data_IF_709371102714
#
_entry.id   IF_709371102714
#
_cell.length_a   1.000
_cell.length_b   1.000
_cell.length_c   1.000
_cell.angle_alpha   90.00
_cell.angle_beta   90.00
_cell.angle_gamma   90.00
#
_symmetry.space_group_name_H-M   'P 1'
#
loop_
_entity.id
_entity.type
_entity.pdbx_description
1 polymer ?
#
# COMPACT_ATOMS: atom_id res chain seq x y z
N UNK A 1 -37.95 18.68 53.54
CA UNK A 1 -36.85 18.36 54.28
C UNK A 1 -35.58 19.34 53.62
N UNK A 2 -34.46 19.24 54.43
CA UNK A 2 -33.55 20.23 54.49
C UNK A 2 -32.95 20.48 52.98
N UNK A 3 -32.41 21.55 53.09
CA UNK A 3 -32.20 22.70 53.19
C UNK A 3 -31.59 23.62 52.13
N UNK A 4 -32.16 24.86 52.00
CA UNK A 4 -31.06 26.19 51.81
C UNK A 4 -30.98 26.41 49.96
N UNK A 5 -31.38 27.99 49.92
CA UNK A 5 -31.50 29.01 48.93
C UNK A 5 -29.81 29.59 49.83
N UNK A 6 -29.32 30.76 48.42
CA UNK A 6 -29.19 32.10 49.14
C UNK A 6 -27.98 32.88 47.98
N UNK A 7 -27.98 34.11 47.70
CA UNK A 7 -26.77 34.49 46.67
C UNK A 7 -26.55 36.30 47.54
N UNK A 8 -26.11 36.94 46.91
CA UNK A 8 -24.87 37.22 46.10
C UNK A 8 -24.00 37.84 46.49
N UNK A 9 -23.71 39.70 46.23
CA UNK A 9 -22.41 40.08 46.37
C UNK A 9 -20.80 40.14 45.87
N UNK A 10 -20.37 41.38 45.88
CA UNK A 10 -20.85 42.89 46.06
C UNK A 10 -19.48 43.79 44.73
N UNK A 11 -20.03 45.10 44.11
CA UNK A 11 -18.86 45.47 43.17
C UNK A 11 -19.28 46.74 44.43
N UNK A 12 -17.76 47.62 44.33
CA UNK A 12 -17.82 49.35 44.48
C UNK A 12 -15.75 48.54 45.08
N UNK A 13 -14.34 49.67 44.47
CA UNK A 13 -14.74 51.03 43.89
C UNK A 13 -13.88 52.49 44.17
N UNK A 14 -13.33 52.99 43.46
CA UNK A 14 -12.53 54.32 43.98
C UNK A 14 -11.20 53.86 43.58
N UNK A 15 -10.37 54.73 43.02
CA UNK A 15 -10.00 55.98 43.15
C UNK A 15 -8.99 56.65 42.34
N UNK A 16 -8.91 58.11 41.86
CA UNK A 16 -8.17 58.86 40.45
C UNK A 16 -6.65 59.10 41.37
N UNK A 17 -6.17 58.92 40.58
CA UNK A 17 -5.05 59.94 40.12
C UNK A 17 -4.40 60.30 38.38
N UNK A 18 -4.19 60.71 38.19
CA UNK A 18 -3.41 61.80 37.19
C UNK A 18 -2.27 62.52 36.93
N UNK A 19 -1.37 62.12 36.70
CA UNK A 19 -0.19 62.95 36.42
C UNK A 19 1.13 62.30 35.16
N UNK A 20 0.93 63.83 34.36
CA UNK A 20 2.00 63.45 33.64
C UNK A 20 3.53 64.06 34.28
N UNK A 21 4.55 63.07 33.64
CA UNK A 21 5.57 64.02 33.31
C UNK A 21 6.95 62.25 32.90
N UNK A 22 7.49 62.60 32.08
CA UNK A 22 9.05 62.88 32.21
C UNK A 22 9.77 61.38 32.31
N UNK A 23 10.45 61.29 31.52
CA UNK A 23 12.38 60.63 31.31
C UNK A 23 12.07 59.41 32.93
N UNK A 24 12.33 58.13 32.38
CA UNK A 24 13.73 57.20 32.29
C UNK A 24 13.92 55.85 31.85
N UNK A 25 14.56 55.33 31.02
CA UNK A 25 14.29 54.14 30.79
C UNK A 25 15.33 53.69 32.07
N UNK A 26 14.78 52.00 32.11
CA UNK A 26 15.86 50.95 32.40
C UNK A 26 15.49 49.68 31.91
N UNK A 27 16.36 48.93 31.50
CA UNK A 27 16.37 47.32 30.55
C UNK A 27 15.99 46.65 31.36
N UNK A 28 14.84 46.09 31.18
CA UNK A 28 13.73 45.26 31.45
C UNK A 28 13.89 43.85 30.58
N UNK A 29 14.66 42.93 30.57
CA UNK A 29 14.55 41.63 30.09
C UNK A 29 13.39 40.41 30.26
N UNK A 30 12.37 40.50 29.62
CA UNK A 30 11.51 39.76 29.53
C UNK A 30 11.66 39.03 28.54
N UNK A 31 11.51 37.40 28.83
CA UNK A 31 11.71 36.41 28.07
C UNK A 31 10.53 35.96 27.54
N UNK A 32 10.43 36.49 25.82
CA UNK A 32 10.06 35.66 25.23
C UNK A 32 9.58 34.51 25.30
N UNK A 33 8.19 33.53 25.58
CA UNK A 33 8.22 32.10 26.46
C UNK A 33 8.18 31.35 25.40
N UNK A 34 9.27 30.40 25.57
CA UNK A 34 9.54 29.78 24.55
C UNK A 34 8.36 28.77 24.02
N UNK A 35 8.36 29.21 22.98
CA UNK A 35 7.27 28.16 21.58
C UNK A 35 7.43 26.85 22.11
N UNK A 36 5.94 26.35 22.99
CA UNK A 36 5.55 25.16 23.13
C UNK A 36 5.44 24.16 21.76
N UNK A 37 6.51 23.83 22.16
CA UNK A 37 6.61 22.95 21.11
C UNK A 37 5.61 21.98 21.08
N UNK A 38 4.79 22.03 19.95
CA UNK A 38 3.67 20.48 19.81
C UNK A 38 3.99 19.42 19.81
N UNK A 39 3.50 18.42 20.04
CA UNK A 39 3.34 17.32 20.50
C UNK A 39 4.09 16.10 19.43
N UNK A 40 5.45 16.11 19.61
CA UNK A 40 5.39 15.13 18.51
C UNK A 40 4.56 13.93 17.74
N UNK A 41 4.99 13.87 16.85
CA UNK A 41 3.99 12.21 16.21
C UNK A 41 5.22 11.42 16.33
N UNK A 42 5.21 10.33 17.29
CA UNK A 42 6.08 9.46 16.60
C UNK A 42 4.89 8.17 16.26
N UNK A 43 6.25 8.24 14.33
CA UNK A 43 6.08 7.21 13.21
C UNK A 43 6.74 6.27 13.52
N UNK A 44 6.84 4.82 14.15
CA UNK A 44 6.93 3.63 13.82
C UNK A 44 7.08 2.99 12.45
N UNK A 45 8.33 2.54 11.71
CA UNK A 45 8.46 1.62 10.71
C UNK A 45 9.03 0.29 11.01
N UNK A 46 8.11 -0.43 10.84
CA UNK A 46 8.63 -2.09 10.99
C UNK A 46 9.04 -2.59 9.53
N UNK A 47 10.71 -3.12 9.25
CA UNK A 47 10.56 -3.49 7.91
C UNK A 47 10.67 -4.74 8.02
N UNK A 48 9.75 -6.03 7.18
CA UNK A 48 9.98 -7.39 7.15
C UNK A 48 10.28 -8.02 5.64
N UNK A 49 11.47 -8.46 5.36
CA UNK A 49 11.76 -9.79 4.60
C UNK A 49 10.93 -10.73 4.37
N UNK A 50 10.44 -11.58 3.26
CA UNK A 50 10.24 -12.96 3.43
C UNK A 50 11.17 -13.74 3.39
N UNK A 51 11.26 -14.99 2.21
CA UNK A 51 12.27 -16.12 2.00
C UNK A 51 13.01 -15.11 1.47
N UNK A 52 14.38 -15.32 1.65
CA UNK A 52 15.28 -16.22 2.27
C UNK A 52 15.36 -17.52 1.71
N UNK A 53 16.41 -18.06 1.02
CA UNK A 53 16.74 -19.20 0.62
C UNK A 53 17.95 -19.31 1.90
N UNK A 54 17.98 -21.22 2.09
CA UNK A 54 19.13 -21.11 3.15
C UNK A 54 19.42 -20.88 4.33
N UNK A 55 19.95 -21.96 5.75
CA UNK A 55 19.95 -21.43 7.24
C UNK A 55 20.43 -19.64 7.36
N UNK A 56 21.80 -19.41 6.97
CA UNK A 56 22.43 -18.73 6.24
C UNK A 56 21.53 -17.59 6.75
N UNK A 57 20.94 -17.66 5.23
CA UNK A 57 20.32 -16.38 4.67
C UNK A 57 19.10 -16.12 5.79
N UNK A 58 18.39 -17.27 6.12
CA UNK A 58 17.16 -16.98 7.39
C UNK A 58 17.55 -16.12 8.76
N UNK A 59 19.15 -16.45 8.78
CA UNK A 59 19.49 -15.51 10.05
C UNK A 59 19.58 -14.53 9.98
N UNK A 60 20.33 -13.85 8.47
CA UNK A 60 20.05 -12.56 8.30
C UNK A 60 19.10 -11.86 7.82
N UNK A 61 17.85 -12.67 7.58
CA UNK A 61 16.76 -11.73 6.69
C UNK A 61 16.25 -10.89 6.82
N UNK A 62 16.60 -10.08 8.03
CA UNK A 62 16.07 -8.51 8.70
C UNK A 62 17.64 -7.81 7.75
N UNK A 63 18.70 -8.28 7.08
CA UNK A 63 19.84 -7.47 6.76
C UNK A 63 19.47 -7.01 5.40
N UNK A 64 18.71 -7.94 4.45
CA UNK A 64 17.93 -7.71 3.40
C UNK A 64 17.39 -6.47 3.38
N UNK A 65 16.63 -5.46 4.00
CA UNK A 65 16.10 -4.66 3.59
C UNK A 65 16.81 -3.28 4.80
N UNK A 66 18.36 -3.51 4.68
CA UNK A 66 18.88 -2.24 5.30
C UNK A 66 19.13 -1.27 4.68
N UNK A 67 19.44 -1.81 2.85
CA UNK A 67 19.23 -0.33 2.09
C UNK A 67 17.86 0.17 1.64
N UNK A 68 16.74 -0.47 1.65
CA UNK A 68 15.61 0.52 1.76
C UNK A 68 15.28 0.87 2.74
N UNK A 69 15.49 0.54 4.30
CA UNK A 69 15.42 1.42 5.55
C UNK A 69 16.11 2.28 5.72
N UNK A 70 17.52 2.17 4.98
CA UNK A 70 18.46 4.02 4.91
C UNK A 70 18.18 4.63 4.21
N UNK A 71 17.59 4.18 2.76
CA UNK A 71 17.09 4.89 1.94
C UNK A 71 15.77 5.90 2.26
N UNK A 72 14.98 4.67 2.87
CA UNK A 72 13.56 5.65 4.03
C UNK A 72 14.07 6.83 4.72
N UNK A 73 14.87 6.39 5.93
CA UNK A 73 15.71 7.03 6.54
C UNK A 73 16.08 8.46 6.22
N UNK A 74 16.79 8.61 5.50
CA UNK A 74 17.79 9.34 4.92
C UNK A 74 16.85 10.72 4.03
N UNK A 75 15.63 10.00 3.50
CA UNK A 75 14.60 10.44 2.72
C UNK A 75 13.68 11.26 3.77
N UNK A 76 12.90 10.72 4.59
CA UNK A 76 12.40 11.40 5.83
C UNK A 76 13.71 12.48 6.41
N UNK A 77 14.41 12.08 6.97
CA UNK A 77 15.58 13.00 7.48
C UNK A 77 15.86 14.75 6.57
N UNK A 78 15.73 14.55 5.03
CA UNK A 78 16.05 15.56 4.04
C UNK A 78 14.84 16.60 4.54
N UNK A 79 13.81 15.67 4.67
CA UNK A 79 12.30 16.81 4.90
C UNK A 79 12.48 17.91 5.43
N UNK A 80 13.18 17.69 7.31
CA UNK A 80 12.93 18.47 8.22
C UNK A 80 12.25 18.79 8.49
N UNK A 81 10.62 17.49 9.09
CA UNK A 81 9.84 17.40 9.72
C UNK A 81 9.94 17.69 11.05
N UNK A 82 10.17 18.47 11.97
CA UNK A 82 10.62 18.64 13.46
C UNK A 82 9.88 17.84 14.18
N UNK A 83 8.11 17.91 13.53
CA UNK A 83 6.99 17.47 14.41
C UNK A 83 6.77 16.07 14.02
N UNK A 84 7.54 15.36 13.40
CA UNK A 84 7.47 14.03 13.03
C UNK A 84 8.83 13.08 14.07
N UNK A 85 8.57 12.49 14.95
CA UNK A 85 9.81 11.61 15.32
C UNK A 85 9.98 10.32 14.82
N UNK A 86 10.84 9.74 14.25
CA UNK A 86 10.74 8.21 13.35
C UNK A 86 11.80 7.25 14.10
N UNK A 87 10.95 6.16 14.46
CA UNK A 87 11.85 5.15 15.06
C UNK A 87 11.39 4.30 13.82
N UNK A 88 12.80 2.80 13.91
CA UNK A 88 12.85 2.23 12.76
C UNK A 88 13.46 0.54 13.36
N UNK A 89 12.48 0.09 13.05
CA UNK A 89 13.24 -1.29 13.45
C UNK A 89 13.00 -2.95 12.14
N UNK A 90 13.73 -3.70 12.08
CA UNK A 90 14.05 -4.26 11.25
C UNK A 90 13.65 -5.83 11.65
N UNK A 91 12.61 -7.00 11.18
CA UNK A 91 12.04 -7.90 12.46
C UNK A 91 12.55 -9.14 11.44
N UNK A 92 13.34 -10.38 11.96
CA UNK A 92 13.65 -11.04 11.51
C UNK A 92 12.68 -12.00 11.95
N UNK A 93 11.73 -13.01 11.17
CA UNK A 93 10.89 -13.52 11.36
C UNK A 93 10.95 -15.34 11.82
N UNK A 94 12.46 -15.47 11.01
CA UNK A 94 12.85 -17.00 11.26
C UNK A 94 13.11 -17.29 12.60
N UNK A 95 13.50 -16.16 13.14
CA UNK A 95 14.05 -16.45 14.71
C UNK A 95 13.61 -16.05 15.87
N UNK A 96 13.90 -16.82 16.69
CA UNK A 96 13.16 -16.46 18.06
C UNK A 96 14.26 -14.74 18.60
N UNK A 97 13.71 -15.20 19.86
CA UNK A 97 13.77 -13.79 20.41
C UNK A 97 15.69 -13.57 21.03
N UNK A 98 16.77 -14.49 20.91
CA UNK A 98 18.12 -15.21 20.76
C UNK A 98 18.31 -14.96 19.72
N UNK A 99 18.06 -14.90 18.69
CA UNK A 99 18.19 -14.68 17.15
C UNK A 99 18.79 -16.53 16.48
N UNK A 100 18.11 -17.07 17.29
CA UNK A 100 18.55 -18.60 16.96
C UNK A 100 17.31 -18.56 16.03
N UNK A 101 17.24 -19.72 14.87
CA UNK A 101 16.64 -20.12 14.21
C UNK A 101 15.12 -21.18 14.74
N UNK A 102 14.29 -20.65 14.50
CA UNK A 102 13.17 -21.52 15.19
C UNK A 102 13.33 -22.98 14.17
N UNK A 103 13.22 -23.92 15.65
CA UNK A 103 12.94 -25.31 15.42
C UNK A 103 11.91 -25.94 16.03
N UNK A 104 10.78 -26.66 15.31
CA UNK A 104 10.90 -26.65 14.26
C UNK A 104 11.18 -25.64 13.10
N UNK A 105 11.62 -25.49 12.01
CA UNK A 105 10.68 -24.03 11.25
C UNK A 105 9.68 -24.16 10.43
N UNK A 106 9.01 -22.75 10.52
CA UNK A 106 7.44 -22.83 10.28
C UNK A 106 7.53 -22.95 8.93
N UNK A 107 8.70 -23.51 7.88
CA UNK A 107 8.33 -23.19 6.55
C UNK A 107 8.37 -24.48 6.19
N UNK A 108 8.71 -25.22 7.29
CA UNK A 108 9.06 -26.84 6.65
C UNK A 108 7.73 -27.92 7.32
N UNK A 109 7.09 -26.80 7.81
CA UNK A 109 5.28 -27.66 8.53
C UNK A 109 4.85 -27.93 7.26
N UNK A 110 4.80 -29.61 7.22
CA UNK A 110 3.66 -29.60 5.89
C UNK A 110 2.26 -30.38 6.50
N UNK A 111 1.22 -29.74 5.70
CA UNK A 111 -0.17 -29.72 6.05
C UNK A 111 -1.03 -29.89 5.25
N UNK A 112 -0.99 -29.23 3.76
CA UNK A 112 -1.20 -29.10 2.57
C UNK A 112 -1.93 -28.40 2.54
N UNK A 113 -2.17 -27.03 3.62
CA UNK A 113 -3.18 -25.91 3.75
C UNK A 113 -2.14 -24.67 4.05
N UNK A 114 -1.03 -24.63 4.45
CA UNK A 114 0.01 -23.75 4.53
C UNK A 114 -0.29 -22.82 5.79
N UNK A 115 -1.48 -22.95 6.40
CA UNK A 115 -2.16 -22.46 7.62
C UNK A 115 -0.91 -22.08 9.10
N UNK A 116 -0.17 -23.27 9.13
CA UNK A 116 0.38 -23.53 10.62
C UNK A 116 1.72 -22.40 10.04
N UNK A 117 2.76 -22.33 8.83
CA UNK A 117 3.34 -21.40 8.40
C UNK A 117 2.63 -20.05 8.52
N UNK A 118 1.39 -19.56 7.68
CA UNK A 118 0.81 -18.69 8.03
C UNK A 118 0.90 -18.13 9.03
N UNK A 119 0.28 -19.06 10.67
CA UNK A 119 -0.09 -18.27 11.50
C UNK A 119 1.04 -18.43 12.85
N UNK A 120 2.60 -18.99 12.39
CA UNK A 120 3.43 -18.55 13.20
C UNK A 120 4.78 -17.76 12.44
N UNK A 121 4.48 -17.04 10.93
CA UNK A 121 4.92 -15.82 10.58
C UNK A 121 4.27 -14.64 11.45
N UNK A 122 2.80 -14.52 11.19
CA UNK A 122 1.96 -13.79 11.95
C UNK A 122 2.46 -13.50 13.50
N UNK A 123 2.30 -14.32 13.88
CA UNK A 123 2.67 -14.89 15.89
C UNK A 123 4.16 -14.20 15.67
N UNK A 124 5.06 -14.99 15.44
CA UNK A 124 6.25 -13.96 14.96
C UNK A 124 6.64 -12.24 15.32
N UNK A 125 5.68 -11.86 13.78
CA UNK A 125 5.79 -10.57 13.35
C UNK A 125 5.14 -9.84 14.29
N UNK A 126 4.68 -9.60 15.26
CA UNK A 126 3.03 -9.16 16.51
C UNK A 126 4.07 -9.86 17.66
N UNK A 127 4.91 -10.52 17.92
CA UNK A 127 5.86 -10.95 19.27
C UNK A 127 6.84 -9.61 18.77
N UNK A 128 7.68 -10.08 17.88
CA UNK A 128 8.90 -8.96 17.97
C UNK A 128 8.80 -7.49 17.65
N UNK A 129 7.42 -7.18 16.74
CA UNK A 129 7.19 -5.83 16.80
C UNK A 129 6.60 -5.58 18.29
N UNK A 130 6.23 -6.58 19.19
CA UNK A 130 5.94 -5.67 20.78
C UNK A 130 6.90 -6.09 21.47
N UNK A 131 7.85 -6.35 21.26
CA UNK A 131 9.47 -6.44 21.74
C UNK A 131 10.16 -4.93 21.58
N UNK A 132 10.07 -4.83 20.32
CA UNK A 132 10.89 -3.66 19.90
C UNK A 132 9.60 -2.26 19.96
N UNK A 133 8.29 -2.61 19.67
CA UNK A 133 7.47 -1.04 20.14
C UNK A 133 6.74 -1.74 21.18
N UNK A 134 6.69 -1.60 22.64
CA UNK A 134 5.85 -2.31 23.08
C UNK A 134 4.51 -1.79 23.43
N UNK A 135 4.70 -0.38 23.12
CA UNK A 135 3.25 1.05 23.62
C UNK A 135 3.28 1.63 22.24
N UNK A 136 3.90 1.38 21.00
CA UNK A 136 3.84 1.92 19.98
C UNK A 136 2.70 2.36 19.35
N UNK A 137 2.72 3.78 18.83
CA UNK A 137 1.18 3.57 17.90
C UNK A 137 1.25 4.10 17.05
N UNK A 138 1.06 4.30 16.08
CA UNK A 138 1.27 4.40 14.00
C UNK A 138 2.34 3.93 14.02
N UNK A 139 2.33 2.63 14.04
CA UNK A 139 3.32 1.67 13.32
C UNK A 139 2.54 1.17 11.62
N UNK A 140 3.68 1.70 10.80
CA UNK A 140 3.89 1.31 9.28
C UNK A 140 4.96 0.22 9.13
N UNK A 141 3.87 -0.82 8.57
CA UNK A 141 4.80 -1.99 8.55
C UNK A 141 5.18 -1.86 6.90
N UNK A 142 6.43 -2.36 6.69
CA UNK A 142 6.93 -2.64 5.08
C UNK A 142 7.50 -4.07 4.75
N UNK A 143 6.65 -4.45 3.89
CA UNK A 143 6.94 -6.04 3.72
C UNK A 143 7.23 -6.15 2.46
N UNK A 144 8.63 -7.02 2.37
CA UNK A 144 8.94 -7.31 0.71
C UNK A 144 8.62 -9.04 0.54
N UNK A 145 8.46 -9.49 -0.61
CA UNK A 145 8.26 -10.64 -0.64
C UNK A 145 6.78 -11.16 -0.28
N UNK A 146 6.88 -12.50 0.32
CA UNK A 146 6.12 -13.12 1.48
C UNK A 146 6.01 -12.37 2.73
N UNK A 147 6.77 -11.23 3.33
CA UNK A 147 6.94 -10.39 4.39
C UNK A 147 5.87 -9.39 3.67
N UNK A 148 5.83 -8.98 2.24
CA UNK A 148 4.34 -8.30 1.70
C UNK A 148 3.36 -8.57 2.36
N UNK A 149 2.86 -9.82 2.84
CA UNK A 149 1.88 -10.75 2.70
C UNK A 149 1.27 -10.70 4.13
N UNK A 150 2.47 -10.85 5.12
CA UNK A 150 2.13 -10.88 6.52
C UNK A 150 2.59 -9.74 7.03
N UNK A 151 2.80 -8.66 6.73
CA UNK A 151 2.87 -7.33 7.50
C UNK A 151 1.42 -7.07 7.05
N UNK A 152 0.45 -7.18 5.70
CA UNK A 152 -0.97 -7.05 5.55
C UNK A 152 -2.01 -7.91 6.70
N UNK A 153 -1.30 -9.24 6.90
CA UNK A 153 -1.81 -10.26 7.71
C UNK A 153 -2.01 -9.66 8.72
N UNK A 154 -1.16 -9.71 9.66
CA UNK A 154 -0.71 -8.64 10.85
C UNK A 154 -1.61 -7.12 10.87
N UNK A 155 -0.92 -6.70 10.07
CA UNK A 155 -2.05 -5.02 9.94
C UNK A 155 -3.13 -5.18 10.42
N UNK A 156 -3.89 -6.38 9.50
CA UNK A 156 -5.56 -6.51 9.47
C UNK A 156 -6.01 -7.14 10.63
N UNK A 157 -5.20 -7.55 11.72
CA UNK A 157 -5.38 -8.41 13.01
C UNK A 157 -5.73 -7.76 13.81
N UNK A 158 -6.73 -8.57 14.84
CA UNK A 158 -7.59 -7.79 16.28
C UNK A 158 -6.13 -7.12 16.94
N UNK A 159 -5.30 -8.00 17.23
CA UNK A 159 -3.94 -7.60 18.02
C UNK A 159 -3.10 -6.26 17.57
N UNK A 160 -2.98 -6.45 16.68
CA UNK A 160 -2.44 -4.91 15.64
C UNK A 160 -2.62 -3.53 15.11
N UNK A 161 -4.63 -4.22 14.85
CA UNK A 161 -5.04 -3.27 13.77
C UNK A 161 -5.48 -2.01 14.59
N UNK A 162 -5.74 -1.72 15.55
CA UNK A 162 -5.37 -0.28 16.11
C UNK A 162 -4.14 0.59 16.76
N UNK A 163 -3.03 -0.06 16.30
CA UNK A 163 -2.04 0.25 16.43
C UNK A 163 -0.91 0.91 14.91
N UNK A 164 -1.57 0.50 13.87
CA UNK A 164 -0.98 -0.03 12.74
C UNK A 164 -1.73 1.15 11.84
N UNK A 165 -1.10 2.28 11.39
CA UNK A 165 -1.41 2.91 10.90
C UNK A 165 -1.54 2.60 9.52
N UNK A 166 -0.80 1.94 8.91
CA UNK A 166 -0.78 1.79 7.48
C UNK A 166 0.16 0.42 7.08
N UNK A 167 0.42 0.06 5.86
CA UNK A 167 1.53 -1.20 5.11
C UNK A 167 1.73 -0.62 3.92
N UNK A 168 2.82 -0.60 4.16
CA UNK A 168 3.40 -0.74 2.59
C UNK A 168 3.89 -2.38 1.92
N UNK A 169 3.54 -2.70 0.69
CA UNK A 169 4.10 -3.97 0.20
C UNK A 169 5.25 -3.68 -0.81
N UNK A 170 6.42 -4.21 -1.00
CA UNK A 170 7.15 -4.20 -2.17
C UNK A 170 7.44 -5.03 -2.91
N UNK A 171 6.92 -5.30 -4.03
CA UNK A 171 6.51 -7.03 -4.80
C UNK A 171 6.25 -7.89 -3.87
N UNK A 172 5.12 -7.34 -2.99
CA UNK A 172 4.33 -8.64 -2.02
C UNK A 172 3.99 -9.43 -3.18
N UNK A 173 4.02 -10.81 -2.31
CA UNK A 173 3.60 -11.80 -2.52
C UNK A 173 1.93 -12.24 -1.95
N UNK A 174 1.26 -11.03 -2.74
CA UNK A 174 -0.41 -10.91 -1.54
C UNK A 174 -1.08 -11.67 -2.18
N UNK A 175 -1.66 -12.12 -3.29
CA UNK A 175 -2.76 -13.30 -3.45
C UNK A 175 -1.61 -14.61 -3.53
N UNK A 176 -2.79 -15.93 -3.43
CA UNK A 176 -2.58 -17.19 -3.87
C UNK A 176 -2.34 -17.60 -4.89
N UNK A 177 -0.66 -17.66 -5.06
CA UNK A 177 -0.28 -18.41 -6.48
C UNK A 177 -0.86 -19.62 -7.38
N UNK A 178 -1.61 -20.59 -6.43
CA UNK A 178 -2.45 -21.68 -6.58
C UNK A 178 -3.52 -21.51 -6.81
N UNK A 179 -3.94 -20.41 -7.81
CA UNK A 179 -4.96 -19.84 -8.08
C UNK A 179 -5.21 -19.42 -9.67
N UNK A 180 -6.61 -19.78 -10.06
CA UNK A 180 -6.75 -20.04 -12.03
C UNK A 180 -6.89 -18.97 -12.18
N UNK A 181 -6.44 -17.61 -11.99
CA UNK A 181 -6.02 -16.19 -12.41
C UNK A 181 -4.77 -16.40 -13.25
N UNK A 182 -4.00 -17.13 -12.34
CA UNK A 182 -2.59 -17.05 -12.91
C UNK A 182 -2.02 -18.60 -13.69
N UNK A 183 -1.32 -18.59 -14.75
CA UNK A 183 -1.11 -19.61 -15.21
C UNK A 183 0.45 -20.36 -15.60
N UNK A 184 0.55 -21.39 -14.33
CA UNK A 184 1.37 -22.49 -13.95
C UNK A 184 2.13 -22.93 -15.00
N UNK A 185 3.36 -22.50 -15.52
CA UNK A 185 3.57 -23.40 -17.06
C UNK A 185 4.25 -25.22 -15.61
N UNK A 186 3.88 -26.10 -17.26
CA UNK A 186 3.96 -27.62 -17.01
C UNK A 186 2.39 -28.00 -16.21
N UNK A 187 2.87 -29.38 -16.35
CA UNK A 187 2.07 -30.73 -15.89
C UNK A 187 1.89 -30.54 -14.35
N UNK A 188 2.13 -29.95 -13.24
CA UNK A 188 2.48 -29.65 -12.06
C UNK A 188 1.63 -28.29 -11.75
N UNK A 189 0.69 -28.25 -10.76
CA UNK A 189 0.53 -27.32 -9.88
C UNK A 189 1.42 -26.20 -9.12
N UNK A 190 1.49 -25.02 -9.08
CA UNK A 190 2.36 -24.54 -8.58
C UNK A 190 3.07 -24.66 -6.83
N UNK A 191 2.07 -25.09 -6.12
CA UNK A 191 2.61 -25.99 -5.04
C UNK A 191 3.18 -26.97 -4.94
N UNK A 192 3.10 -27.43 -6.40
CA UNK A 192 3.88 -28.92 -6.44
C UNK A 192 5.29 -28.85 -7.37
N UNK A 193 5.39 -27.95 -7.96
CA UNK A 193 6.45 -26.85 -8.60
C UNK A 193 7.69 -26.45 -7.82
N UNK A 194 6.77 -25.97 -6.70
CA UNK A 194 7.90 -25.18 -6.11
C UNK A 194 7.97 -26.17 -4.48
N UNK A 195 7.69 -26.96 -4.28
CA UNK A 195 8.55 -28.81 -3.76
C UNK A 195 9.15 -29.07 -4.26
N UNK A 196 9.98 -29.03 -5.65
CA UNK A 196 10.58 -29.88 -6.02
C UNK A 196 12.17 -28.59 -5.17
N UNK A 197 12.01 -27.61 -5.52
CA UNK A 197 13.42 -26.84 -4.55
C UNK A 197 13.27 -26.00 -3.33
N UNK A 198 11.99 -26.08 -2.67
CA UNK A 198 11.79 -25.45 -1.22
C UNK A 198 11.02 -26.32 -0.32
N UNK A 199 10.88 -25.77 0.65
CA UNK A 199 10.02 -26.56 1.91
C UNK A 199 8.60 -26.37 1.76
N UNK A 200 7.60 -27.38 2.14
CA UNK A 200 6.46 -27.86 1.86
C UNK A 200 5.54 -27.04 2.00
N UNK A 201 5.65 -26.38 3.66
CA UNK A 201 4.57 -25.61 4.10
C UNK A 201 5.14 -23.77 3.79
N UNK A 202 5.94 -23.84 3.17
CA UNK A 202 5.53 -22.31 2.56
C UNK A 202 5.45 -22.41 1.12
N UNK A 203 5.41 -23.54 0.19
CA UNK A 203 4.73 -23.91 -0.82
C UNK A 203 3.28 -23.52 -0.73
N UNK A 204 2.89 -24.61 0.48
CA UNK A 204 1.13 -24.67 0.83
C UNK A 204 1.02 -22.92 1.09
N UNK A 205 1.88 -22.22 1.70
CA UNK A 205 1.40 -20.62 2.08
C UNK A 205 1.54 -20.00 1.08
N UNK A 206 2.48 -19.72 0.04
CA UNK A 206 2.60 -19.10 -0.86
C UNK A 206 1.13 -19.52 -2.06
N UNK A 207 1.28 -20.95 -2.33
CA UNK A 207 0.54 -21.04 -3.08
C UNK A 207 -1.12 -20.92 -3.06
N UNK A 208 -1.80 -21.15 -1.30
CA UNK A 208 -3.27 -21.74 -1.18
C UNK A 208 -3.48 -20.39 -0.33
N UNK A 209 -2.99 -19.62 0.77
CA UNK A 209 -3.41 -18.76 1.63
C UNK A 209 -3.42 -17.20 0.89
N UNK A 210 -4.09 -16.46 0.96
CA UNK A 210 -4.23 -15.33 0.37
C UNK A 210 -4.43 -14.07 1.01
N UNK A 211 -3.40 -12.80 1.16
CA UNK A 211 -3.85 -11.82 1.84
C UNK A 211 -4.19 -10.96 1.72
N UNK A 212 -4.91 -11.03 0.27
CA UNK A 212 -5.90 -9.98 -0.51
C UNK A 212 -7.20 -9.36 0.91
N UNK A 213 -7.74 -10.07 1.23
CA UNK A 213 -8.55 -9.82 2.47
C UNK A 213 -8.21 -8.60 3.40
N UNK A 214 -6.82 -9.16 3.69
CA UNK A 214 -6.19 -8.60 4.63
C UNK A 214 -5.96 -7.04 4.24
N UNK A 215 -5.23 -6.87 3.23
CA UNK A 215 -4.87 -5.71 2.45
C UNK A 215 -6.23 -5.02 1.96
N UNK A 216 -7.14 -5.61 1.37
CA UNK A 216 -8.23 -4.67 1.28
C UNK A 216 -9.05 -4.17 2.52
N UNK A 217 -9.11 -5.17 3.70
CA UNK A 217 -9.26 -4.31 4.81
C UNK A 217 -8.82 -3.54 5.03
N UNK A 218 -7.40 -2.99 5.29
CA UNK A 218 -6.47 -2.06 5.70
C UNK A 218 -6.30 -0.87 4.37
N UNK A 219 -6.75 -1.33 3.16
CA UNK A 219 -6.92 -0.16 1.96
C UNK A 219 -8.31 0.77 2.13
N UNK A 220 -9.41 0.21 2.76
CA UNK A 220 -10.43 0.40 3.28
C UNK A 220 -10.15 1.28 4.48
N UNK A 221 -10.09 0.40 5.79
CA UNK A 221 -9.94 0.93 7.17
C UNK A 221 -8.53 2.19 7.88
N UNK A 222 -7.37 1.77 7.05
CA UNK A 222 -6.35 2.35 7.15
C UNK A 222 -5.66 2.73 5.96
N UNK A 223 -3.94 2.76 5.67
CA UNK A 223 -3.39 3.15 4.92
C UNK A 223 -2.91 1.93 4.32
N UNK A 224 -2.76 2.18 2.78
CA UNK A 224 -1.97 1.08 1.95
C UNK A 224 -0.89 1.84 0.66
N UNK A 225 -0.05 1.11 0.92
CA UNK A 225 0.82 1.44 -0.60
C UNK A 225 1.55 -0.19 -1.07
N UNK A 226 0.81 -0.40 -2.49
CA UNK A 226 1.50 -1.74 -2.91
C UNK A 226 2.34 -0.96 -3.99
N UNK A 227 3.47 -1.15 -4.08
CA UNK A 227 4.64 -0.87 -4.50
C UNK A 227 4.38 -2.38 -5.61
N UNK A 228 4.45 -2.39 -7.11
CA UNK A 228 4.19 -3.41 -7.95
C UNK A 228 4.96 -2.69 -9.02
N UNK A 229 5.98 -3.72 -9.68
CA UNK A 229 6.30 -3.93 -10.96
C UNK A 229 6.82 -4.70 -11.56
N UNK A 230 6.84 -4.42 -13.29
CA UNK A 230 6.36 -5.59 -13.89
C UNK A 230 8.23 -5.44 -14.51
N UNK A 231 9.20 -6.71 -14.56
CA UNK A 231 10.23 -6.87 -15.31
C UNK A 231 10.43 -8.80 -15.23
N UNK A 232 11.42 -8.90 -16.56
CA UNK A 232 11.33 -10.10 -17.01
C UNK A 232 13.11 -10.58 -16.44
N UNK A 233 13.18 -11.95 -15.44
CA UNK A 233 14.13 -11.86 -14.75
C UNK A 233 14.50 -13.62 -14.05
N UNK A 234 14.55 -14.22 -15.67
CA UNK A 234 15.44 -15.57 -15.42
C UNK A 234 14.53 -16.65 -14.65
N UNK A 235 14.79 -18.21 -14.93
CA UNK A 235 13.63 -18.96 -15.79
C UNK A 235 12.53 -19.26 -14.66
N UNK A 236 11.21 -18.67 -15.33
CA UNK A 236 10.42 -18.64 -14.17
C UNK A 236 9.11 -19.95 -14.40
N UNK A 237 8.31 -20.37 -13.18
CA UNK A 237 7.00 -20.89 -13.69
C UNK A 237 5.59 -20.29 -13.86
N UNK A 238 5.83 -19.84 -14.83
CA UNK A 238 4.46 -18.66 -15.41
C UNK A 238 4.56 -18.38 -16.85
N UNK A 239 3.75 -18.50 -17.63
CA UNK A 239 3.18 -18.40 -19.18
C UNK A 239 2.73 -16.93 -19.16
N UNK A 240 2.52 -16.35 -20.35
CA UNK A 240 2.18 -15.33 -20.51
C UNK A 240 2.94 -14.05 -20.69
N UNK A 241 2.99 -12.43 -20.50
CA UNK A 241 3.71 -11.51 -21.01
C UNK A 241 3.77 -11.04 -18.99
N UNK A 242 4.22 -11.79 -18.11
CA UNK A 242 4.88 -11.52 -17.03
C UNK A 242 6.27 -12.68 -17.14
N UNK A 243 7.03 -12.60 -18.32
CA UNK A 243 8.32 -13.43 -18.55
C UNK A 243 8.93 -13.67 -17.21
N UNK A 244 8.17 -14.91 -16.59
CA UNK A 244 9.47 -14.96 -15.84
C UNK A 244 9.71 -14.18 -14.40
N UNK A 245 8.31 -13.83 -13.93
CA UNK A 245 8.62 -12.84 -12.22
C UNK A 245 7.10 -13.18 -11.99
N UNK A 246 7.18 -12.63 -10.59
CA UNK A 246 5.84 -12.89 -9.59
C UNK A 246 4.99 -11.79 -10.36
N UNK A 247 3.61 -13.04 -10.46
CA UNK A 247 2.39 -12.23 -11.52
C UNK A 247 2.14 -10.86 -11.19
N UNK A 248 1.92 -9.67 -12.35
CA UNK A 248 1.58 -8.16 -11.54
C UNK A 248 -0.06 -8.52 -10.72
N UNK A 249 -0.63 -9.23 -11.08
CA UNK A 249 -2.25 -9.33 -10.49
C UNK A 249 -1.63 -9.93 -9.15
N UNK A 250 -1.18 -10.64 -8.74
CA UNK A 250 -1.01 -11.35 -7.34
C UNK A 250 -0.06 -9.96 -6.49
N UNK A 251 0.63 -9.09 -7.16
CA UNK A 251 1.50 -8.19 -5.82
C UNK A 251 0.90 -7.31 -5.63
N UNK A 252 -0.63 -7.03 -5.54
CA UNK A 252 -1.51 -6.77 -4.46
C UNK A 252 -3.08 -6.84 -4.20
N UNK A 253 -3.76 -5.68 -4.06
CA UNK A 253 -4.95 -6.30 -4.39
C UNK A 253 -6.06 -4.81 -4.75
N UNK A 254 -7.21 -5.38 -4.82
CA UNK A 254 -8.04 -4.21 -5.42
C UNK A 254 -8.39 -2.65 -4.94
N UNK A 255 -7.92 -3.05 -3.74
CA UNK A 255 -8.90 -1.35 -3.00
C UNK A 255 -7.07 -0.45 -3.00
N UNK A 256 -5.91 -1.10 -3.15
CA UNK A 256 -4.88 -0.68 -3.34
C UNK A 256 -4.57 0.46 -4.23
N UNK A 257 -3.84 1.65 -4.03
CA UNK A 257 -4.26 2.82 -4.96
C UNK A 257 -2.84 2.58 -6.22
N UNK A 258 -3.31 2.82 -7.29
CA UNK A 258 -2.76 2.33 -8.77
C UNK A 258 -4.05 1.15 -9.56
N UNK A 259 -3.89 1.37 -10.91
CA UNK A 259 -4.41 0.61 -11.79
C UNK A 259 -3.79 0.53 -13.13
N UNK A 260 -3.39 -1.30 -13.64
CA UNK A 260 -2.79 -0.89 -14.66
C UNK A 260 -3.36 -2.42 -15.12
N UNK A 261 -2.99 -2.76 -16.40
CA UNK A 261 -3.23 -4.44 -17.06
C UNK A 261 -1.91 -5.19 -16.81
N UNK A 262 -2.42 -6.19 -17.17
CA UNK A 262 -1.78 -7.70 -16.97
C UNK A 262 -2.38 -8.30 -18.23
N UNK A 263 -1.49 -9.67 -19.42
CA UNK A 263 -1.87 -10.31 -19.98
C UNK A 263 -2.47 -11.68 -18.99
N UNK A 264 -3.45 -12.02 -19.24
CA UNK A 264 -4.00 -13.79 -18.75
C UNK A 264 -4.40 -14.31 -19.31
N UNK A 265 -4.77 -15.64 -18.68
CA UNK A 265 -5.60 -16.92 -19.39
C UNK A 265 -6.91 -16.57 -19.39
N UNK A 266 -6.98 -16.75 -20.77
CA UNK A 266 -8.40 -17.28 -20.94
C UNK A 266 -9.28 -15.67 -21.01
N UNK A 267 -8.43 -14.65 -20.70
CA UNK A 267 -8.97 -13.22 -21.35
C UNK A 267 -7.30 -12.50 -21.13
N UNK A 268 -7.52 -11.93 -22.64
CA UNK A 268 -6.24 -11.28 -23.11
C UNK A 268 -5.44 -10.41 -21.88
N UNK A 269 -6.39 -9.46 -21.45
CA UNK A 269 -6.07 -8.63 -20.35
C UNK A 269 -6.77 -9.23 -18.86
N UNK A 270 -6.43 -8.92 -18.15
CA UNK A 270 -6.87 -8.10 -16.57
C UNK A 270 -6.19 -7.23 -15.79
N UNK A 271 -6.72 -6.89 -14.99
CA UNK A 271 -6.37 -5.31 -14.01
C UNK A 271 -5.19 -6.18 -13.17
N UNK A 272 -4.45 -5.06 -13.20
CA UNK A 272 -3.75 -5.37 -11.83
C UNK A 272 -3.17 -4.11 -10.74
N UNK A 273 -3.37 -4.13 -9.47
CA UNK A 273 -3.39 -3.35 -8.67
C UNK A 273 -2.06 -2.72 -8.17
N UNK A 274 -2.29 -1.65 -7.84
CA UNK A 274 -0.92 -0.95 -6.90
C UNK A 274 -0.35 -0.24 -8.02
N UNK A 275 0.55 0.59 -7.08
CA UNK A 275 1.37 1.96 -7.75
C UNK A 275 2.72 1.21 -8.16
N UNK A 276 3.00 1.72 -9.72
CA UNK A 276 4.63 0.75 -10.64
C UNK A 276 5.28 1.88 -9.75
N UNK A 277 6.09 1.27 -9.82
CA UNK A 277 7.24 1.84 -8.97
C UNK A 277 8.55 1.98 -10.60
N UNK A 278 8.41 0.92 -11.57
CA UNK A 278 9.71 0.39 -12.26
C UNK A 278 9.54 -0.97 -12.82
N UNK A 279 10.95 -1.01 -13.31
CA UNK A 279 11.09 -2.14 -14.31
C UNK A 279 11.81 -3.14 -13.71
N UNK A 280 11.59 -3.67 -11.97
CA UNK A 280 12.52 -4.61 -11.36
C UNK A 280 12.28 -5.84 -10.86
N UNK A 281 13.49 -6.89 -11.32
CA UNK A 281 13.06 -7.80 -10.74
C UNK A 281 13.15 -8.19 -9.37
N UNK A 282 12.40 -9.16 -8.48
CA UNK A 282 12.12 -9.30 -7.56
C UNK A 282 13.57 -9.03 -6.48
N UNK A 283 14.42 -9.68 -6.65
CA UNK A 283 15.87 -9.40 -5.85
C UNK A 283 16.23 -7.87 -6.01
N UNK A 284 15.83 -7.57 -6.75
CA UNK A 284 16.56 -5.89 -7.01
C UNK A 284 16.84 -5.10 -6.08
N UNK A 285 15.30 -5.26 -5.25
CA UNK A 285 15.07 -3.96 -3.87
C UNK A 285 16.13 -4.71 -2.86
N UNK A 286 17.11 -5.83 -2.62
CA UNK A 286 17.20 -6.62 -1.72
C UNK A 286 19.25 -6.97 -1.82
N UNK A 287 19.23 -7.59 -3.38
CA UNK A 287 20.84 -8.28 -3.82
C UNK A 287 21.14 -7.11 -4.04
N UNK A 288 22.43 -6.53 -3.66
CA UNK A 288 23.18 -5.58 -3.83
C UNK A 288 24.39 -5.94 -5.07
N UNK A 289 24.12 -6.88 -5.15
CA UNK A 289 24.80 -7.79 -6.86
C UNK A 289 24.03 -7.15 -8.13
N UNK A 290 22.67 -6.91 -7.80
CA UNK A 290 22.00 -6.57 -8.69
C UNK A 290 22.44 -5.00 -9.60
N UNK A 291 22.57 -4.72 -10.53
CA UNK A 291 22.98 -3.54 -11.19
C UNK A 291 21.80 -2.60 -11.31
N UNK A 292 20.52 -3.09 -10.99
CA UNK A 292 19.51 -2.17 -10.81
C UNK A 292 19.52 -2.27 -9.53
N UNK A 293 20.10 -2.15 -8.33
CA UNK A 293 19.29 -2.19 -6.84
C UNK A 293 19.53 -0.74 -6.67
N UNK A 294 20.08 -0.13 -6.50
CA UNK A 294 20.46 1.18 -6.38
C UNK A 294 19.43 1.98 -6.96
N UNK A 295 18.86 1.97 -8.00
CA UNK A 295 17.44 2.26 -8.82
C UNK A 295 16.29 1.49 -8.14
N UNK A 296 15.84 0.55 -7.67
CA UNK A 296 14.92 -0.14 -6.93
C UNK A 296 14.77 0.15 -5.49
N UNK A 297 15.71 0.60 -4.89
CA UNK A 297 16.03 1.28 -3.40
C UNK A 297 15.38 2.85 -3.59
N UNK A 298 16.12 3.43 -4.47
CA UNK A 298 15.49 4.80 -4.71
C UNK A 298 14.48 5.13 -5.35
N UNK A 299 13.53 4.38 -5.97
CA UNK A 299 12.10 4.63 -6.53
C UNK A 299 11.22 3.95 -5.44
N UNK A 300 12.00 2.99 -4.79
CA UNK A 300 10.63 2.10 -3.61
C UNK A 300 10.79 3.66 -2.28
N UNK A 301 12.17 3.89 -1.82
CA UNK A 301 12.40 4.92 -0.60
C UNK A 301 11.56 6.29 -0.91
N UNK A 302 11.79 6.68 -1.95
CA UNK A 302 10.92 7.63 -2.66
C UNK A 302 9.27 7.89 -2.85
N UNK A 303 8.97 6.62 -3.23
CA UNK A 303 7.36 6.66 -3.04
C UNK A 303 6.53 6.31 -1.86
N UNK A 304 7.53 5.45 -1.31
CA UNK A 304 6.90 5.18 0.47
C UNK A 304 7.28 6.89 1.21
N UNK A 305 8.23 7.94 1.23
CA UNK A 305 8.28 8.92 1.73
C UNK A 305 7.15 9.97 0.99
N UNK A 306 6.83 10.07 -0.15
CA UNK A 306 6.13 10.50 -0.81
C UNK A 306 4.87 10.20 0.19
N UNK A 307 4.11 9.13 -0.11
CA UNK A 307 3.15 8.60 0.65
C UNK A 307 3.07 8.95 1.83
N UNK A 308 3.96 8.83 2.46
CA UNK A 308 4.19 8.95 4.51
C UNK A 308 3.93 10.30 4.48
N UNK A 309 4.48 11.74 3.71
CA UNK A 309 4.20 13.17 3.72
C UNK A 309 3.75 13.74 2.48
N UNK A 310 2.98 13.48 1.45
CA UNK A 310 2.83 14.19 0.74
C UNK A 310 1.39 13.74 0.02
N UNK A 311 1.31 12.32 0.00
CA UNK A 311 -0.19 12.06 -0.78
C UNK A 311 -0.42 10.40 -0.18
N UNK A 312 -1.34 10.09 0.84
CA UNK A 312 -1.89 8.98 1.23
C UNK A 312 -3.47 8.46 0.57
N UNK A 313 -2.93 8.33 -0.96
CA UNK A 313 -4.80 8.18 -1.29
C UNK A 313 -5.20 6.93 -0.88
N UNK A 314 -6.80 6.86 -1.01
CA UNK A 314 -7.76 5.51 -0.67
C UNK A 314 -8.52 5.45 -1.56
N UNK A 315 -8.48 4.19 -2.37
CA UNK A 315 -9.60 4.05 -3.30
C UNK A 315 -11.10 4.28 -2.86
N UNK A 316 -11.56 5.10 -3.81
CA UNK A 316 -13.37 5.58 -3.51
C UNK A 316 -13.73 4.93 -4.48
N UNK A 317 -14.82 4.10 -4.42
CA UNK A 317 -15.64 3.60 -5.37
C UNK A 317 -17.58 3.46 -4.49
N UNK A 318 -18.35 3.56 -5.63
CA UNK A 318 -19.47 3.35 -5.57
C UNK A 318 -20.09 2.20 -4.64
N UNK A 319 -21.35 1.58 -3.96
CA UNK A 319 -21.89 1.10 -3.62
C UNK A 319 -21.95 -0.20 -4.86
N UNK A 320 -21.94 -0.17 -6.02
CA UNK A 320 -22.07 -0.62 -6.79
C UNK A 320 -21.01 -1.16 -7.86
N UNK A 321 -19.84 -0.40 -7.82
CA UNK A 321 -18.48 -0.80 -8.31
C UNK A 321 -17.60 -1.74 -7.49
N UNK A 322 -17.10 -2.03 -7.56
CA UNK A 322 -15.92 -3.02 -7.28
C UNK A 322 -14.71 -3.01 -8.34
N UNK A 323 -13.52 -2.02 -7.47
CA UNK A 323 -12.35 -2.24 -8.47
C UNK A 323 -12.10 -3.34 -9.35
N UNK A 324 -12.42 -4.81 -9.22
CA UNK A 324 -12.03 -5.62 -9.81
C UNK A 324 -13.37 -6.09 -11.12
N UNK A 325 -14.51 -5.57 -10.87
CA UNK A 325 -15.40 -5.92 -11.88
C UNK A 325 -15.47 -4.81 -13.01
N UNK A 326 -15.63 -4.89 -14.55
CA UNK A 326 -15.17 -3.80 -15.58
C UNK A 326 -16.64 -3.40 -15.59
N UNK A 327 -16.70 -2.32 -16.09
CA UNK A 327 -17.75 -1.54 -16.96
C UNK A 327 -17.56 -2.43 -18.66
N UNK A 328 -18.32 -3.02 -18.90
CA UNK A 328 -18.60 -3.44 -20.13
C UNK A 328 -19.29 -2.82 -21.55
N UNK A 329 -18.96 -1.98 -22.14
CA UNK A 329 -19.15 -1.21 -22.86
C UNK A 329 -19.59 -1.80 -24.47
N UNK A 330 -20.98 -1.52 -24.56
CA UNK A 330 -21.57 -2.29 -26.19
C UNK A 330 -20.89 -1.23 -27.70
N UNK A 331 -20.48 -2.06 -28.44
CA UNK A 331 -20.16 -1.76 -29.46
C UNK A 331 -19.84 -0.13 -29.63
N UNK A 332 -19.09 0.57 -29.54
CA UNK A 332 -19.14 2.41 -29.97
C UNK A 332 -18.66 2.52 -31.67
N UNK A 333 -18.50 3.45 -32.18
CA UNK A 333 -17.88 4.00 -33.11
C UNK A 333 -17.20 4.83 -32.82
N UNK A 334 -15.90 5.07 -33.90
CA UNK A 334 -14.86 5.75 -33.73
C UNK A 334 -15.35 7.43 -33.33
N UNK A 335 -14.53 8.23 -32.21
CA UNK A 335 -14.72 9.10 -32.13
C UNK A 335 -16.62 9.31 -30.91
N UNK A 336 -16.95 8.20 -30.79
CA UNK A 336 -18.06 8.12 -30.25
C UNK A 336 -18.12 7.78 -28.51
N UNK A 337 -18.41 8.81 -27.70
CA UNK A 337 -18.40 8.74 -26.28
C UNK A 337 -19.47 7.76 -25.60
N UNK A 338 -19.30 6.83 -25.12
CA UNK A 338 -19.67 6.15 -24.32
C UNK A 338 -21.16 6.89 -23.63
N UNK A 339 -22.13 6.26 -23.11
CA UNK A 339 -23.15 7.00 -21.85
C UNK A 339 -21.62 7.11 -20.46
N UNK A 340 -22.09 7.84 -20.01
CA UNK A 340 -21.50 8.09 -18.32
C UNK A 340 -21.59 7.26 -17.66
N UNK A 341 -20.20 6.85 -16.96
CA UNK A 341 -20.33 5.73 -16.40
C UNK A 341 -20.23 6.52 -14.58
N UNK A 342 -20.98 6.16 -13.76
CA UNK A 342 -20.18 6.32 -12.68
C UNK A 342 -19.20 5.42 -11.67
N UNK A 343 -18.10 6.17 -12.01
CA UNK A 343 -16.90 5.17 -11.24
C UNK A 343 -16.44 6.03 -10.05
N UNK A 344 -17.16 6.34 -8.54
CA UNK A 344 -16.56 7.18 -7.94
C UNK A 344 -18.29 7.10 -6.73
N UNK A 345 -17.79 7.69 -5.85
CA UNK A 345 -18.53 7.63 -4.49
C UNK A 345 -17.57 8.92 -3.34
N UNK A 346 -18.98 9.32 -2.40
CA UNK A 346 -18.84 10.69 -1.62
C UNK A 346 -17.19 9.96 -0.94
N UNK A 347 -16.44 11.38 -0.95
CA UNK A 347 -15.74 11.61 -0.01
C UNK A 347 -15.49 10.88 1.44
N UNK A 348 -14.81 10.39 2.35
CA UNK A 348 -14.82 10.25 3.72
C UNK A 348 -14.49 11.24 4.15
N UNK A 349 -15.06 11.62 5.54
CA UNK A 349 -14.85 12.71 6.30
C UNK A 349 -12.87 13.13 6.82
N UNK A 350 -12.96 14.23 6.34
CA UNK A 350 -11.46 14.58 6.72
C UNK A 350 -10.86 14.20 5.63
N UNK A 351 -11.53 14.31 4.28
CA UNK A 351 -10.85 13.70 3.07
C UNK A 351 -11.21 14.81 1.72
N UNK A 352 -10.50 15.13 0.98
CA UNK A 352 -10.71 15.87 -0.78
C UNK A 352 -10.51 14.53 -1.65
N UNK A 353 -11.24 15.22 -2.86
CA UNK A 353 -11.01 14.62 -4.04
C UNK A 353 -9.76 14.72 -4.72
N UNK A 354 -8.68 13.39 -4.79
CA UNK A 354 -6.94 13.75 -5.94
C UNK A 354 -7.74 14.45 -6.99
N UNK A 355 -8.81 14.78 -7.64
CA UNK A 355 -9.28 15.10 -8.84
C UNK A 355 -8.25 14.22 -9.92
N UNK A 356 -8.48 12.89 -9.58
CA UNK A 356 -7.78 11.90 -10.76
C UNK A 356 -8.87 10.99 -10.56
N UNK A 357 -8.96 10.16 -11.93
CA UNK A 357 -9.32 8.60 -11.70
C UNK A 357 -8.30 8.06 -12.97
N UNK A 358 -7.76 6.77 -11.96
CA UNK A 358 -6.92 5.65 -12.90
C UNK A 358 -8.03 4.90 -13.75
N UNK A 359 -7.80 5.00 -14.86
CA UNK A 359 -8.61 4.24 -16.13
C UNK A 359 -7.72 2.97 -16.64
N UNK A 360 -8.10 2.07 -16.43
CA UNK A 360 -7.11 0.39 -17.28
C UNK A 360 -8.21 0.58 -18.17
N UNK A 361 -7.85 -0.07 -19.55
CA UNK A 361 -9.51 -0.64 -20.48
C UNK A 361 -8.63 -1.70 -21.58
N UNK A 362 -9.58 -2.26 -22.15
CA UNK A 362 -9.43 -3.16 -23.02
C UNK A 362 -10.19 -2.94 -24.47
N UNK A 363 -9.82 -2.89 -25.82
CA UNK A 363 -10.41 -2.69 -26.70
C UNK A 363 -10.76 -3.92 -27.14
N UNK A 364 -12.10 -4.61 -27.52
CA UNK A 364 -12.38 -5.52 -27.75
C UNK A 364 -13.21 -5.58 -29.16
N UNK A 365 -12.83 -7.01 -29.98
CA UNK A 365 -12.78 -6.92 -31.55
C UNK A 365 -14.54 -7.73 -31.63
N UNK A 366 -15.29 -7.48 -32.45
CA UNK A 366 -16.19 -8.10 -32.77
C UNK A 366 -16.26 -9.34 -33.47
N UNK A 367 -16.55 -10.39 -33.31
CA UNK A 367 -16.18 -11.69 -34.43
C UNK A 367 -14.86 -12.57 -34.34
N UNK A 368 -13.81 -12.07 -33.15
CA UNK A 368 -12.44 -12.73 -33.14
C UNK A 368 -12.53 -12.45 -31.85
N UNK A 369 -12.60 -14.58 -31.59
CA UNK A 369 -12.22 -15.15 -30.45
C UNK A 369 -10.69 -15.48 -30.22
N UNK A 370 -10.03 -14.74 -31.02
CA UNK A 370 -8.71 -14.45 -31.64
C UNK A 370 -7.21 -13.90 -31.48
N UNK A 371 -7.99 -13.02 -29.82
CA UNK A 371 -6.73 -12.18 -29.55
C UNK A 371 -6.35 -11.16 -29.68
N UNK A 372 -6.59 -10.00 -30.62
CA UNK A 372 -6.49 -9.08 -30.98
C UNK A 372 -7.47 -7.73 -30.41
N UNK A 373 -7.83 -8.39 -29.00
CA UNK A 373 -8.21 -7.65 -27.92
C UNK A 373 -6.80 -7.19 -27.54
N UNK A 374 -6.48 -5.88 -27.58
CA UNK A 374 -5.49 -5.13 -27.13
C UNK A 374 -5.81 -3.95 -26.17
N UNK A 375 -5.07 -3.11 -24.81
CA UNK A 375 -4.98 -2.24 -23.50
C UNK A 375 -5.31 -0.86 -25.04
N UNK A 376 -5.86 0.17 -23.75
CA UNK A 376 -6.21 1.42 -24.32
C UNK A 376 -4.52 1.99 -24.17
N UNK A 377 -4.34 2.94 -25.39
CA UNK A 377 -2.95 3.52 -25.25
C UNK A 377 -3.31 5.21 -25.81
N UNK A 378 -2.06 6.08 -26.12
CA UNK A 378 -2.24 6.78 -26.52
C UNK A 378 -3.42 7.54 -27.54
N UNK A 379 -3.62 6.32 -28.53
CA UNK A 379 -4.00 7.03 -29.57
C UNK A 379 -6.23 6.91 -29.38
N UNK A 380 -6.51 6.83 -27.98
CA UNK A 380 -7.90 6.18 -27.71
C UNK A 380 -7.86 7.27 -26.49
N UNK A 381 -7.97 8.70 -27.03
CA UNK A 381 -8.50 9.58 -25.86
C UNK A 381 -9.62 9.42 -24.78
N UNK A 382 -9.62 9.61 -23.70
CA UNK A 382 -10.54 9.16 -22.49
C UNK A 382 -10.70 10.61 -22.19
N UNK A 383 -11.95 10.83 -22.28
CA UNK A 383 -12.82 12.07 -21.81
C UNK A 383 -13.11 12.11 -20.25
N UNK A 384 -12.29 12.72 -19.21
CA UNK A 384 -13.46 12.42 -17.82
C UNK A 384 -14.16 14.00 -17.61
N UNK A 385 -14.91 13.83 -17.58
CA UNK A 385 -15.93 14.74 -16.34
C UNK A 385 -15.85 14.52 -14.89
N UNK A 386 -14.54 15.00 -14.52
CA UNK A 386 -14.32 15.05 -12.84
C UNK A 386 -14.88 16.45 -12.00
N UNK A 387 -15.81 15.50 -11.30
CA UNK A 387 -16.82 16.81 -10.60
C UNK A 387 -15.27 17.39 -9.27
N UNK A 388 -15.68 18.47 -8.67
CA UNK A 388 -15.21 19.16 -7.68
C UNK A 388 -14.45 17.92 -6.19
N UNK A 389 -15.81 16.98 -6.60
CA UNK A 389 -16.11 16.11 -5.35
C UNK A 389 -15.14 14.56 -5.47
N UNK A 390 -15.81 13.84 -4.93
CA UNK A 390 -15.27 12.34 -5.40
C UNK A 390 -16.72 11.72 -6.12
N UNK A 391 -17.77 12.05 -6.91
CA UNK A 391 -18.42 11.93 -7.84
C UNK A 391 -18.26 12.02 -9.00
N UNK A 392 -17.07 11.91 -9.66
CA UNK A 392 -16.49 11.73 -10.94
C UNK A 392 -17.57 10.66 -11.95
N UNK A 393 -17.52 11.13 -13.11
CA UNK A 393 -18.30 10.46 -14.61
C UNK A 393 -17.07 10.13 -15.38
N UNK A 394 -17.18 8.87 -15.78
CA UNK A 394 -16.04 8.74 -16.89
C UNK A 394 -16.95 8.45 -18.34
N UNK A 395 -16.90 8.79 -18.88
CA UNK A 395 -16.65 8.55 -20.38
C UNK A 395 -15.54 8.47 -21.33
N UNK A 396 -15.82 6.71 -22.30
CA UNK A 396 -14.84 6.71 -22.92
C UNK A 396 -15.52 6.45 -24.50
N UNK A 397 -13.33 6.82 -25.47
CA UNK A 397 -14.05 6.63 -26.92
C UNK A 397 -12.80 5.91 -27.44
N UNK A 398 -13.06 5.59 -28.82
CA UNK A 398 -11.95 4.76 -29.20
C UNK A 398 -11.51 5.68 -30.76
N UNK A 399 -10.52 5.47 -31.00
CA UNK A 399 -9.73 6.37 -32.35
C UNK A 399 -10.07 5.43 -33.75
N UNK A 400 -10.03 4.21 -33.50
CA UNK A 400 -10.03 3.31 -34.90
C UNK A 400 -11.56 3.65 -35.94
N UNK A 401 -10.47 4.79 -37.19
CA UNK A 401 -11.70 5.40 -37.81
C UNK A 401 -12.48 4.37 -38.83
N UNK A 402 -13.58 3.92 -39.27
CA UNK A 402 -14.13 3.37 -39.94
C UNK A 402 -14.56 1.95 -39.12
N UNK A 403 -13.99 1.64 -37.55
CA UNK A 403 -14.38 0.58 -37.08
C UNK A 403 -15.49 0.76 -36.06
N UNK A 404 -15.85 -0.17 -35.51
CA UNK A 404 -16.97 -0.46 -34.33
C UNK A 404 -16.26 -1.55 -33.26
N UNK A 405 -15.86 -0.90 -32.27
CA UNK A 405 -15.23 -1.34 -31.05
C UNK A 405 -15.90 -1.75 -29.57
N UNK A 406 -16.11 -2.76 -28.99
CA UNK A 406 -16.49 -2.91 -27.72
C UNK A 406 -15.52 -2.52 -26.63
N UNK A 407 -15.36 -2.39 -25.27
CA UNK A 407 -14.73 -1.65 -24.32
C UNK A 407 -14.91 -2.69 -23.25
N UNK A 408 -13.68 -3.30 -22.30
CA UNK A 408 -13.63 -3.26 -21.00
C UNK A 408 -12.94 -2.14 -20.09
N UNK A 409 -14.00 -1.66 -19.43
CA UNK A 409 -13.35 -0.37 -18.60
C UNK A 409 -13.02 -0.55 -16.73
N UNK A 410 -12.08 -1.00 -16.23
CA UNK A 410 -11.94 -0.54 -15.12
C UNK A 410 -11.48 0.70 -14.76
N UNK A 411 -12.18 0.71 -12.86
CA UNK A 411 -11.37 2.67 -12.53
C UNK A 411 -11.00 2.71 -11.25
N UNK A 412 -10.48 3.43 -11.00
CA UNK A 412 -10.46 3.92 -9.62
C UNK A 412 -10.15 5.45 -9.03
N UNK A 413 -10.94 5.84 -8.29
CA UNK A 413 -11.30 7.49 -7.79
C UNK A 413 -10.25 7.29 -6.91
N UNK A 414 -9.67 8.65 -6.34
CA UNK A 414 -8.92 8.78 -4.98
C UNK A 414 -9.88 9.79 -4.40
N UNK A 415 -9.05 9.52 -2.76
CA UNK A 415 -9.45 10.82 -2.21
C UNK A 415 -8.26 10.62 -1.20
N UNK A 416 -7.84 12.10 -0.95
CA UNK A 416 -6.76 12.49 0.12
C UNK A 416 -6.74 12.58 1.13
N UNK A 417 -6.13 12.80 2.39
CA UNK A 417 -6.31 13.52 3.73
C UNK A 417 -6.31 15.07 3.44
N UNK A 418 -7.15 15.80 3.87
CA UNK A 418 -6.91 17.31 3.72
C UNK A 418 -5.86 17.98 4.21
N UNK A 419 -4.87 17.38 5.18
CA UNK A 419 -2.95 17.61 5.71
C UNK A 419 -2.18 16.73 4.86
N UNK A 420 -2.53 16.54 3.55
CA UNK A 420 -1.58 15.74 2.96
C UNK A 420 -1.14 13.79 2.95
N UNK A 421 -0.04 13.72 3.24
CA UNK A 421 -0.06 12.21 3.40
C UNK A 421 -0.47 11.35 4.37
N UNK A 422 0.42 10.15 4.80
CA UNK A 422 -0.52 9.99 6.04
C UNK A 422 0.11 10.05 7.26
N UNK A 423 1.26 10.96 7.51
CA UNK A 423 1.33 11.53 8.50
C UNK A 423 0.34 12.50 9.50
N UNK A 424 -0.25 13.30 8.41
CA UNK A 424 -1.46 14.46 8.65
C UNK A 424 -2.62 13.84 9.29
N UNK A 425 -2.53 12.35 9.31
CA UNK A 425 -3.64 11.33 9.96
C UNK A 425 -3.51 10.75 11.39
N UNK A 426 -2.46 10.52 11.66
CA UNK A 426 -1.89 10.66 13.03
C UNK A 426 -1.84 11.15 14.06
N UNK A 427 -2.27 10.26 15.21
CA UNK A 427 -2.47 10.82 16.80
C UNK A 427 -1.18 10.66 17.45
#
# INVERSE_FOLDING_TARGET
MRSLRWAPCLVLGGLLACGENGESSPEGTSLSASRSGAPKVELQIVFVHGVTQADAGRRVAHEQLVDLERGVVERIAARGDERVAVSTARVNIYTDASGELVSPRFDDLKDGTGLPTANAWRAQLIAKTNAVFPTGRNIVFVGHSTGGRVVAEVGASPEMRDRVAGVVTVHGMIDALQSPKYDVIGPTSYVTGCKLFKSDGWCEYSGLVSGVPALDWLARERHVLSLVSASSCIPGFWEGANDQALPLQAQSSPWSPGLTLTPALGKTYAPAHGTFYGEFCHPDVVDRGSAKHVAAVTAASSAIVEWLFDAAPRVVASAEASPDDPYEIAPLAAGVLSAPLAVAGACPEGRHAMGKVDVAGLCRHPGFANGNDHPFDASNPIALDLGAQCDATLRVAHGHAGKRHAMRVWTKSYSLPEGGGLVSTLR
#
